data_IF_870812517107
#
_entry.id   IF_870812517107
#
_cell.length_a   1.000
_cell.length_b   1.000
_cell.length_c   1.000
_cell.angle_alpha   90.00
_cell.angle_beta   90.00
_cell.angle_gamma   90.00
#
_symmetry.space_group_name_H-M   'P 1'
#
loop_
_entity.id
_entity.type
_entity.pdbx_description
1 polymer ?
#
# COMPACT_ATOMS: atom_id res chain seq x y z
N UNK A 1 15.00 -27.42 12.90
CA UNK A 1 13.83 -26.26 12.16
C UNK A 1 13.79 -26.30 10.99
N UNK A 2 12.63 -26.70 10.12
CA UNK A 2 12.59 -26.65 8.79
C UNK A 2 12.18 -25.02 8.61
N UNK A 3 13.41 -24.59 7.70
CA UNK A 3 12.22 -23.09 7.62
C UNK A 3 11.39 -22.92 6.29
N UNK A 4 10.48 -22.53 6.62
CA UNK A 4 9.09 -22.05 5.22
C UNK A 4 9.58 -22.19 4.21
N UNK A 5 9.48 -23.23 3.38
CA UNK A 5 9.54 -22.75 2.02
C UNK A 5 8.30 -21.80 1.58
N UNK A 6 8.34 -20.67 1.07
CA UNK A 6 7.91 -20.10 0.44
C UNK A 6 7.23 -20.73 -1.09
N UNK A 7 6.08 -20.92 -0.81
CA UNK A 7 5.55 -20.78 -1.78
C UNK A 7 5.42 -19.94 -3.42
N UNK A 8 6.33 -20.16 -4.47
CA UNK A 8 5.81 -18.80 -5.66
C UNK A 8 4.32 -17.94 -5.82
N UNK A 9 4.62 -17.03 -5.85
CA UNK A 9 3.82 -16.19 -5.45
C UNK A 9 2.96 -15.99 -7.06
N UNK A 10 2.05 -16.81 -7.79
CA UNK A 10 1.46 -16.81 -9.20
C UNK A 10 1.33 -15.09 -9.90
N UNK A 11 2.11 -15.15 -11.20
CA UNK A 11 2.52 -14.00 -11.73
C UNK A 11 1.33 -12.85 -11.97
N UNK A 12 0.27 -13.85 -12.21
CA UNK A 12 -1.05 -12.85 -11.92
C UNK A 12 -1.49 -12.13 -10.75
N UNK A 13 -1.00 -12.73 -9.48
CA UNK A 13 -1.59 -12.08 -7.89
C UNK A 13 -0.49 -10.90 -8.18
N UNK A 14 0.68 -11.00 -8.32
CA UNK A 14 1.76 -9.84 -7.84
C UNK A 14 1.47 -8.75 -9.31
N UNK A 15 0.81 -9.07 -10.85
CA UNK A 15 0.34 -8.29 -12.01
C UNK A 15 -0.83 -7.64 -11.01
N UNK A 16 -1.77 -7.82 -10.64
CA UNK A 16 -3.03 -7.56 -9.98
C UNK A 16 -2.75 -6.88 -8.77
N UNK A 17 -1.67 -6.78 -7.86
CA UNK A 17 -0.78 -6.24 -6.47
C UNK A 17 -0.29 -4.68 -7.30
N UNK A 18 0.57 -5.43 -8.25
CA UNK A 18 1.17 -4.21 -8.74
C UNK A 18 0.00 -2.86 -9.47
N UNK A 19 -1.13 -3.77 -10.32
CA UNK A 19 -1.99 -2.41 -10.41
C UNK A 19 -2.66 -1.88 -9.27
N UNK A 20 -3.10 -2.54 -8.38
CA UNK A 20 -3.72 -2.17 -7.11
C UNK A 20 -2.68 -0.58 -6.55
N UNK A 21 -1.33 -1.05 -6.41
CA UNK A 21 -0.28 -0.10 -6.22
C UNK A 21 -0.55 0.89 -6.60
N UNK A 22 -0.58 1.11 -8.35
CA UNK A 22 -0.43 2.08 -8.88
C UNK A 22 -1.96 2.75 -8.85
N UNK A 23 -3.36 2.48 -8.62
CA UNK A 23 -4.36 3.15 -8.34
C UNK A 23 -4.62 3.82 -6.85
N UNK A 24 -3.67 2.58 -5.67
CA UNK A 24 -3.57 3.60 -4.31
C UNK A 24 -3.15 4.71 -4.19
N UNK A 25 -1.76 4.99 -4.58
CA UNK A 25 -1.17 5.65 -4.95
C UNK A 25 -1.54 6.92 -5.41
N UNK A 26 -2.51 6.65 -6.62
CA UNK A 26 -3.05 7.83 -7.23
C UNK A 26 -3.86 8.74 -6.20
N UNK A 27 -4.79 7.67 -5.87
CA UNK A 27 -5.96 8.24 -4.36
C UNK A 27 -5.05 8.97 -3.76
N UNK A 28 -3.71 8.01 -3.11
CA UNK A 28 -3.43 8.81 -1.64
C UNK A 28 -2.96 10.38 -2.11
N UNK A 29 -2.49 10.32 -3.56
CA UNK A 29 -1.92 11.75 -4.50
C UNK A 29 -3.55 12.80 -4.42
N UNK A 30 -4.57 12.63 -4.42
CA UNK A 30 -6.00 13.26 -4.60
C UNK A 30 -6.20 13.41 -2.86
N UNK A 31 -5.80 12.64 -2.03
CA UNK A 31 -6.69 12.63 -0.54
C UNK A 31 -5.52 13.80 0.20
N UNK A 32 -3.87 13.92 -0.11
CA UNK A 32 -2.99 14.17 0.13
C UNK A 32 -3.47 16.30 -0.62
N UNK A 33 -4.07 15.90 -2.24
CA UNK A 33 -4.19 17.80 -2.16
C UNK A 33 -5.83 18.12 -1.62
N UNK A 34 -6.21 17.11 -1.47
CA UNK A 34 -8.38 17.87 -0.56
C UNK A 34 -7.50 17.93 0.79
N UNK A 35 -6.98 17.47 1.49
CA UNK A 35 -6.19 17.92 3.30
C UNK A 35 -5.92 18.95 2.78
N UNK A 36 -4.98 19.47 1.88
CA UNK A 36 -3.78 20.65 1.78
C UNK A 36 -5.00 22.08 1.36
N UNK A 37 -5.69 21.69 0.34
CA UNK A 37 -7.27 22.71 0.31
C UNK A 37 -7.95 23.01 1.15
N UNK A 38 -8.47 21.68 2.32
CA UNK A 38 -9.22 22.25 3.01
C UNK A 38 -9.32 22.98 4.41
N UNK A 39 -9.85 24.00 5.31
CA UNK A 39 -9.91 24.50 6.35
C UNK A 39 -10.81 24.05 7.22
N UNK A 40 -11.33 23.55 6.69
CA UNK A 40 -12.77 22.43 7.74
C UNK A 40 -12.19 21.34 8.40
N UNK A 41 -12.44 21.93 9.86
CA UNK A 41 -11.76 20.29 10.92
C UNK A 41 -12.11 19.62 10.45
N UNK A 42 -13.53 19.25 10.21
CA UNK A 42 -13.86 17.54 10.33
C UNK A 42 -13.34 17.31 8.95
N UNK A 43 -13.62 17.84 8.14
CA UNK A 43 -12.60 17.13 7.06
C UNK A 43 -11.64 16.98 6.89
N UNK A 44 -10.32 17.68 7.62
CA UNK A 44 -9.12 17.57 8.18
C UNK A 44 -9.03 16.17 8.97
N UNK A 45 -9.87 15.73 9.83
CA UNK A 45 -9.57 14.75 10.44
C UNK A 45 -9.57 13.49 10.06
N UNK A 46 -10.95 13.83 9.01
CA UNK A 46 -11.51 12.41 8.06
C UNK A 46 -10.35 12.35 7.21
N UNK A 47 -10.20 13.19 6.34
CA UNK A 47 -8.65 12.90 5.36
C UNK A 47 -7.87 12.22 5.70
N UNK A 48 -6.95 12.77 6.92
CA UNK A 48 -6.22 11.72 7.90
C UNK A 48 -6.41 10.74 8.44
N UNK A 49 -7.63 10.38 8.66
CA UNK A 49 -8.08 8.66 9.22
C UNK A 49 -7.74 8.11 7.60
N UNK A 50 -8.37 8.64 6.63
CA UNK A 50 -8.32 8.15 5.54
C UNK A 50 -7.00 7.75 5.03
N UNK A 51 -5.87 8.59 5.08
CA UNK A 51 -4.27 8.92 4.72
C UNK A 51 -4.01 7.33 5.57
N UNK A 52 -4.31 7.63 6.67
CA UNK A 52 -3.74 6.47 7.63
C UNK A 52 -4.10 4.80 6.84
N UNK A 53 -5.28 4.69 6.84
CA UNK A 53 -5.86 3.30 6.04
C UNK A 53 -5.30 3.17 4.73
N UNK A 54 -5.06 3.93 4.07
CA UNK A 54 -4.68 3.81 2.64
C UNK A 54 -3.17 3.84 2.48
N UNK A 55 -2.52 4.24 3.55
CA UNK A 55 -0.65 3.66 3.76
C UNK A 55 -1.13 2.50 3.90
N UNK A 56 -1.52 2.36 5.44
CA UNK A 56 -1.47 0.64 5.77
C UNK A 56 -1.84 0.10 4.43
N UNK A 57 -2.67 -0.03 4.18
CA UNK A 57 -3.58 -0.73 2.15
C UNK A 57 -2.00 -0.87 1.66
N UNK A 58 -1.30 0.28 1.65
CA UNK A 58 -0.33 0.65 0.50
C UNK A 58 0.63 -0.32 1.41
N UNK A 59 0.96 -0.25 2.26
CA UNK A 59 2.69 -1.37 2.93
C UNK A 59 2.06 -2.69 2.75
N UNK A 60 0.90 -2.82 2.63
CA UNK A 60 0.42 -4.63 2.28
C UNK A 60 0.75 -4.97 1.12
N UNK A 61 0.73 -4.23 0.37
CA UNK A 61 0.96 -4.37 -1.29
C UNK A 61 2.18 -4.16 -1.63
N UNK A 62 2.89 -3.08 -0.30
CA UNK A 62 4.54 -3.19 -0.81
C UNK A 62 5.19 -4.37 -0.66
N UNK A 63 4.96 -4.90 0.26
CA UNK A 63 4.93 -6.30 0.89
C UNK A 63 5.10 -7.38 0.22
N UNK A 64 3.72 -7.37 -0.93
CA UNK A 64 3.76 -8.56 -1.81
C UNK A 64 4.56 -8.34 -2.71
N UNK A 65 4.79 -7.58 -3.03
CA UNK A 65 5.76 -6.67 -4.39
C UNK A 65 7.08 -7.06 -4.12
N UNK A 66 7.54 -6.60 -3.02
CA UNK A 66 8.79 -6.89 -2.40
C UNK A 66 9.24 -8.18 -1.48
N UNK A 67 9.03 -9.31 -2.20
CA UNK A 67 8.63 -10.36 -1.75
C UNK A 67 10.70 -10.52 -0.55
N UNK A 68 10.94 -10.10 0.45
CA UNK A 68 11.92 -10.11 1.03
C UNK A 68 13.13 -10.85 0.47
N UNK A 69 13.72 -10.83 -0.19
CA UNK A 69 15.05 -11.83 -0.73
C UNK A 69 15.50 -12.13 0.55
N UNK A 70 15.52 -13.45 0.56
CA UNK A 70 15.94 -14.68 1.68
C UNK A 70 17.57 -14.61 1.38
N UNK A 71 18.32 -13.30 1.56
CA UNK A 71 20.08 -13.09 0.95
C UNK A 71 20.06 -14.98 1.86
N UNK A 72 20.40 -15.28 1.40
CA UNK A 72 21.03 -16.48 1.87
C UNK A 72 22.80 -16.06 1.51
N UNK A 73 23.32 -16.02 2.62
CA UNK A 73 24.81 -15.68 3.26
C UNK A 73 24.79 -17.11 2.87
#
# INVERSE_FOLDING_TARGET
>A
MTAPIAAPIAKDVLASATLHLEVLEEFIGVVRRKLAATTDSFARDSLTDLLLSLTEQRDGYQALAMPTAIVTA
#
